data_IF_761364442320
#
_entry.id   IF_761364442320
#
_cell.length_a   1.000
_cell.length_b   1.000
_cell.length_c   1.000
_cell.angle_alpha   90.00
_cell.angle_beta   90.00
_cell.angle_gamma   90.00
#
_symmetry.space_group_name_H-M   'P 1'
#
loop_
_entity.id
_entity.type
_entity.pdbx_description
1 polymer ?
#
# COMPACT_ATOMS: atom_id res chain seq x y z
N UNK A 1 19.65 -21.00 4.21
CA UNK A 1 18.38 -20.68 4.02
C UNK A 1 18.34 -19.15 3.77
N UNK A 2 17.42 -19.75 2.93
CA UNK A 2 17.59 -17.77 2.23
C UNK A 2 15.77 -17.36 2.24
N UNK A 3 15.59 -16.26 2.83
CA UNK A 3 14.03 -15.85 3.25
C UNK A 3 13.88 -13.85 2.86
N UNK A 4 12.68 -14.22 2.19
CA UNK A 4 12.46 -13.09 1.39
C UNK A 4 11.03 -11.83 2.19
N UNK A 5 10.91 -11.24 3.06
CA UNK A 5 10.25 -10.39 3.54
C UNK A 5 8.79 -9.91 2.57
N UNK A 6 9.26 -9.42 1.38
CA UNK A 6 8.07 -9.23 0.68
C UNK A 6 9.28 -9.50 -1.06
N UNK A 7 7.89 -10.86 -1.30
CA UNK A 7 7.99 -11.09 -2.95
C UNK A 7 7.63 -10.27 -4.03
N UNK A 8 6.76 -9.35 -3.63
CA UNK A 8 5.73 -8.44 -4.38
C UNK A 8 6.28 -6.99 -4.14
N UNK A 9 7.22 -6.34 -4.58
CA UNK A 9 7.22 -5.00 -4.07
C UNK A 9 6.40 -4.14 -5.61
N UNK A 10 5.64 -3.19 -5.41
CA UNK A 10 4.99 -1.61 -5.71
C UNK A 10 5.45 -0.68 -6.44
N UNK A 11 5.80 -0.21 -7.25
CA UNK A 11 5.96 1.17 -7.11
C UNK A 11 5.88 1.87 -8.57
N UNK A 12 5.78 3.41 -8.14
CA UNK A 12 5.25 4.12 -9.13
C UNK A 12 6.36 4.71 -10.10
N UNK A 13 6.48 4.80 -11.43
CA UNK A 13 7.55 6.29 -12.06
C UNK A 13 7.89 6.80 -11.64
N UNK A 14 9.15 7.07 -11.42
CA UNK A 14 9.85 8.26 -10.83
C UNK A 14 10.33 7.57 -9.15
N UNK A 15 9.95 6.67 -8.55
CA UNK A 15 10.30 6.23 -7.22
C UNK A 15 11.65 5.58 -6.96
N UNK A 16 11.98 5.63 -5.62
CA UNK A 16 13.34 4.53 -5.08
C UNK A 16 12.53 3.76 -4.60
N UNK A 17 12.62 2.10 -5.02
CA UNK A 17 12.42 1.24 -4.40
C UNK A 17 13.78 0.27 -3.95
N UNK A 18 13.13 -0.32 -2.72
CA UNK A 18 14.23 -1.20 -2.09
C UNK A 18 13.91 -3.03 -2.28
N UNK A 19 14.56 -3.62 -2.66
CA UNK A 19 14.13 -5.12 -2.61
C UNK A 19 15.08 -5.53 -1.62
N UNK A 20 14.71 -6.91 -0.53
CA UNK A 20 15.42 -7.06 0.71
C UNK A 20 14.96 -8.41 0.84
N UNK A 21 16.23 -9.34 0.81
CA UNK A 21 16.53 -11.20 1.18
C UNK A 21 17.32 -11.30 2.28
N UNK A 22 17.74 -11.45 2.85
CA UNK A 22 17.63 -12.31 4.25
C UNK A 22 18.89 -14.13 4.20
N UNK A 23 19.61 -13.78 4.56
CA UNK A 23 20.41 -15.03 3.90
C UNK A 23 21.06 -15.55 5.44
N UNK A 24 20.98 -17.01 6.00
CA UNK A 24 22.13 -17.61 7.06
C UNK A 24 22.13 -18.76 6.59
N UNK A 25 24.04 -19.26 6.22
CA UNK A 25 24.20 -19.63 5.69
C UNK A 25 25.78 -19.69 6.89
N UNK A 26 26.29 -21.08 6.60
CA UNK A 26 27.09 -21.41 7.43
C UNK A 26 28.11 -23.22 6.61
N UNK A 27 29.23 -22.49 5.49
CA UNK A 27 30.16 -21.67 6.14
C UNK A 27 29.30 -19.88 5.35
N UNK A 28 30.39 -19.42 5.31
CA UNK A 28 29.82 -17.80 5.06
C UNK A 28 29.44 -17.51 3.23
N UNK A 29 28.21 -17.11 2.71
CA UNK A 29 27.95 -17.22 1.47
C UNK A 29 28.37 -16.02 1.21
N UNK A 30 28.52 -15.76 -0.21
CA UNK A 30 28.54 -14.82 -1.27
C UNK A 30 26.92 -14.57 -1.75
N UNK A 31 26.40 -12.71 -1.48
CA UNK A 31 25.46 -12.48 -2.04
C UNK A 31 25.48 -11.83 -2.98
N UNK A 32 24.91 -12.02 -3.94
CA UNK A 32 24.52 -10.95 -5.14
C UNK A 32 22.90 -10.56 -5.36
N UNK A 33 23.26 -9.93 -6.43
CA UNK A 33 21.32 -9.64 -7.30
C UNK A 33 21.89 -9.49 -8.95
N UNK A 34 20.50 -10.44 -9.23
CA UNK A 34 20.61 -10.61 -10.77
C UNK A 34 19.41 -9.92 -11.10
N UNK A 35 19.24 -10.07 -12.50
CA UNK A 35 17.78 -9.74 -13.10
C UNK A 35 17.30 -10.60 -13.72
N UNK A 36 15.89 -10.30 -14.64
CA UNK A 36 15.54 -11.97 -15.22
C UNK A 36 16.23 -12.83 -15.58
N UNK A 37 17.02 -11.88 -16.77
CA UNK A 37 17.80 -12.59 -17.59
C UNK A 37 18.97 -13.65 -17.20
N UNK A 38 19.32 -13.12 -15.61
CA UNK A 38 20.63 -13.96 -15.17
C UNK A 38 21.78 -13.03 -14.98
N UNK A 39 21.80 -11.46 -15.90
CA UNK A 39 22.78 -10.64 -15.73
C UNK A 39 23.07 -10.02 -14.31
N UNK A 40 24.13 -10.36 -14.13
CA UNK A 40 24.78 -9.61 -12.39
C UNK A 40 25.27 -8.18 -12.50
N UNK A 41 23.92 -7.97 -11.03
CA UNK A 41 23.53 -6.09 -10.70
C UNK A 41 24.67 -5.36 -10.14
N UNK A 42 25.61 -4.46 -10.20
CA UNK A 42 26.50 -4.08 -10.02
C UNK A 42 26.40 -2.46 -9.18
N UNK A 43 26.96 -2.66 -7.87
CA UNK A 43 26.23 -0.69 -7.59
C UNK A 43 26.54 0.10 -8.11
N UNK A 44 25.78 1.51 -8.52
CA UNK A 44 26.17 2.28 -9.61
C UNK A 44 25.01 3.57 -9.46
N UNK A 45 25.09 4.58 -10.15
CA UNK A 45 23.65 5.08 -10.03
C UNK A 45 22.47 4.72 -10.41
N UNK A 46 22.23 4.09 -11.23
CA UNK A 46 20.84 3.31 -10.84
C UNK A 46 20.30 2.19 -9.48
N UNK A 47 21.63 1.32 -9.53
CA UNK A 47 21.35 0.16 -8.71
C UNK A 47 22.26 0.06 -7.32
N UNK A 48 21.77 0.44 -6.24
CA UNK A 48 22.52 0.80 -5.33
C UNK A 48 22.33 -0.25 -4.20
N UNK A 49 23.80 -1.45 -3.75
CA UNK A 49 23.50 -2.65 -3.12
C UNK A 49 23.96 -2.08 -2.04
N UNK A 50 23.31 -2.45 -0.86
CA UNK A 50 23.91 -3.10 0.26
C UNK A 50 24.07 -4.12 0.93
N UNK A 51 25.31 -5.07 1.70
CA UNK A 51 25.02 -6.45 2.97
C UNK A 51 25.51 -5.39 3.72
N UNK A 52 24.37 -5.92 4.45
CA UNK A 52 25.06 -6.06 6.58
C UNK A 52 25.12 -7.43 6.56
N UNK A 53 26.20 -7.66 7.55
CA UNK A 53 26.00 -9.08 8.24
C UNK A 53 26.19 -8.55 10.10
N UNK A 54 24.91 -9.59 10.34
CA UNK A 54 25.28 -10.01 11.66
C UNK A 54 25.26 -11.68 11.96
N UNK A 55 26.84 -12.09 12.11
CA UNK A 55 27.40 -13.48 12.45
C UNK A 55 26.96 -14.11 11.54
N UNK A 56 25.83 -15.17 11.95
CA UNK A 56 25.68 -16.21 10.81
C UNK A 56 24.37 -15.83 9.81
N UNK A 57 24.09 -14.36 9.96
CA UNK A 57 23.01 -13.81 8.98
C UNK A 57 23.15 -12.94 8.45
N UNK A 58 22.65 -12.61 7.21
CA UNK A 58 22.98 -11.35 6.24
C UNK A 58 21.77 -10.77 5.52
N UNK A 59 21.77 -9.62 5.41
CA UNK A 59 20.31 -8.91 5.08
C UNK A 59 21.33 -8.51 3.63
N UNK A 60 20.89 -8.45 2.31
CA UNK A 60 21.17 -7.84 1.28
C UNK A 60 19.83 -7.14 1.11
N UNK A 61 20.70 -5.91 0.42
CA UNK A 61 19.18 -4.98 -0.37
C UNK A 61 19.51 -4.29 -1.75
N UNK A 62 18.96 -4.30 -2.40
CA UNK A 62 19.09 -3.51 -3.76
C UNK A 62 18.11 -2.33 -3.61
N UNK A 63 18.64 -1.30 -3.92
CA UNK A 63 18.43 0.16 -4.12
C UNK A 63 17.61 0.62 -5.40
N UNK A 64 16.81 0.66 -6.32
CA UNK A 64 16.61 0.78 -7.73
C UNK A 64 16.06 2.15 -7.09
N UNK A 65 16.85 3.45 -8.50
CA UNK A 65 16.44 4.30 -7.84
C UNK A 65 15.85 5.15 -9.36
N UNK A 66 14.95 6.31 -9.20
CA UNK A 66 13.94 6.74 -9.85
C UNK A 66 13.87 5.59 -10.80
N UNK A 67 12.53 4.33 -10.66
CA UNK A 67 12.54 3.24 -11.35
C UNK A 67 11.58 4.24 -12.57
N UNK A 68 11.89 3.39 -13.79
CA UNK A 68 11.38 3.30 -15.01
C UNK A 68 10.51 2.34 -15.49
N UNK A 69 9.86 2.72 -16.52
CA UNK A 69 8.94 0.94 -16.82
C UNK A 69 10.15 0.40 -17.93
N UNK A 70 11.28 0.26 -17.89
CA UNK A 70 12.29 -1.07 -17.88
C UNK A 70 12.39 -1.56 -16.80
N UNK A 71 12.36 -1.43 -15.58
CA UNK A 71 13.04 -1.80 -14.29
C UNK A 71 11.87 -2.03 -13.58
N UNK A 72 10.56 -2.44 -14.33
CA UNK A 72 9.53 -3.66 -13.95
C UNK A 72 9.53 -4.87 -14.24
N UNK A 73 10.35 -5.38 -13.10
CA UNK A 73 10.46 -7.21 -14.23
C UNK A 73 11.13 -7.79 -12.48
N UNK A 74 11.82 -9.41 -12.71
CA UNK A 74 11.78 -9.83 -11.62
C UNK A 74 13.28 -10.02 -11.01
N UNK A 75 13.44 -9.23 -10.11
CA UNK A 75 15.19 -9.52 -9.08
C UNK A 75 14.98 -10.89 -9.03
N UNK A 76 16.77 -11.89 -8.69
CA UNK A 76 16.80 -12.49 -8.05
C UNK A 76 17.99 -12.19 -7.12
N UNK A 77 17.79 -12.93 -5.94
CA UNK A 77 18.87 -12.44 -4.59
C UNK A 77 19.63 -13.98 -5.20
N UNK A 78 21.16 -13.93 -5.02
CA UNK A 78 21.61 -15.60 -4.75
C UNK A 78 22.74 -15.35 -3.59
N UNK A 79 21.96 -16.56 -3.27
CA UNK A 79 23.51 -16.85 -1.94
C UNK A 79 24.08 -18.42 -2.45
N UNK A 80 25.56 -17.91 -2.33
CA UNK A 80 26.26 -19.00 -3.11
C UNK A 80 27.31 -19.37 -1.83
N UNK A 81 27.64 -20.61 -1.11
CA UNK A 81 28.72 -20.94 -0.24
C UNK A 81 29.59 -22.51 -0.96
N UNK A 82 30.40 -22.61 -0.14
CA UNK A 82 31.16 -24.02 -0.46
C UNK A 82 29.85 -25.54 -0.83
N UNK A 83 29.01 -25.02 0.03
CA UNK A 83 28.28 -26.49 0.24
C UNK A 83 27.26 -26.16 -1.24
N UNK A 84 26.70 -25.39 -1.60
CA UNK A 84 25.60 -25.07 -2.21
C UNK A 84 25.39 -23.77 -2.41
N UNK A 85 24.21 -23.51 -3.35
CA UNK A 85 23.75 -22.23 -3.98
C UNK A 85 22.11 -22.27 -3.81
N UNK A 86 21.56 -20.87 -3.35
CA UNK A 86 20.15 -20.68 -3.05
C UNK A 86 19.64 -19.16 -3.64
N UNK A 87 18.63 -19.68 -4.51
CA UNK A 87 17.93 -18.12 -4.75
C UNK A 87 16.81 -17.74 -4.45
N UNK A 88 16.28 -16.61 -4.49
CA UNK A 88 14.77 -15.95 -3.97
C UNK A 88 14.55 -15.23 -4.97
N UNK A 89 12.94 -15.06 -5.90
CA UNK A 89 12.73 -14.13 -6.69
C UNK A 89 11.93 -12.80 -6.05
N UNK A 90 11.94 -11.83 -6.42
CA UNK A 90 11.10 -10.38 -5.82
C UNK A 90 10.56 -10.09 -7.29
N UNK A 91 9.64 -9.76 -7.57
CA UNK A 91 8.96 -8.80 -8.76
C UNK A 91 8.70 -7.60 -8.09
N UNK A 92 9.02 -6.87 -9.34
CA UNK A 92 8.87 -5.31 -9.19
C UNK A 92 7.62 -5.10 -10.20
N UNK A 93 5.84 -4.52 -9.22
CA UNK A 93 5.31 -4.39 -10.02
C UNK A 93 5.03 -2.72 -10.85
N UNK A 94 4.79 -2.16 -11.15
CA UNK A 94 4.16 -1.14 -11.52
C UNK A 94 2.66 -0.30 -10.92
N UNK A 95 2.95 0.58 -10.18
CA UNK A 95 1.73 1.18 -9.65
C UNK A 95 1.14 2.78 -10.27
N UNK A 96 -0.16 3.36 -9.88
CA UNK A 96 -0.25 4.40 -10.02
C UNK A 96 0.54 5.69 -9.23
N UNK A 97 1.15 6.78 -10.23
CA UNK A 97 1.44 7.49 -8.63
C UNK A 97 0.60 8.51 -8.24
N UNK A 98 0.89 8.43 -6.68
CA UNK A 98 -0.27 9.41 -6.28
C UNK A 98 -0.35 10.86 -6.66
N UNK A 99 -1.54 11.22 -6.80
CA UNK A 99 -1.90 12.39 -6.99
C UNK A 99 -2.20 13.49 -6.00
N UNK A 100 -0.92 14.13 -6.17
CA UNK A 100 -0.65 15.36 -5.03
C UNK A 100 -2.25 16.22 -5.67
N UNK A 101 -3.17 16.63 -5.33
CA UNK A 101 -4.38 17.28 -5.15
C UNK A 101 -3.52 18.12 -3.72
N UNK A 102 -2.85 19.40 -4.38
CA UNK A 102 -2.90 20.94 -3.48
C UNK A 102 -4.56 21.51 -3.12
N UNK A 103 -4.86 21.27 -2.36
CA UNK A 103 -5.97 21.88 -1.52
C UNK A 103 -5.37 23.53 -1.11
N UNK A 104 -6.01 24.06 -1.97
CA UNK A 104 -6.06 25.55 -1.80
C UNK A 104 -7.45 25.68 -1.28
N UNK A 105 -7.76 25.77 0.11
CA UNK A 105 -8.67 25.79 0.82
C UNK A 105 -8.63 27.66 0.88
N UNK A 106 -9.22 28.59 -0.17
CA UNK A 106 -9.27 30.07 -0.02
C UNK A 106 -10.74 30.00 -0.08
N UNK A 107 -12.07 29.86 0.58
CA UNK A 107 -13.08 30.27 0.36
C UNK A 107 -13.41 30.49 1.91
N UNK A 108 -13.31 31.53 2.91
CA UNK A 108 -13.77 31.85 3.58
C UNK A 108 -15.61 32.22 3.53
N UNK A 109 -16.55 31.76 3.97
CA UNK A 109 -17.84 32.60 3.81
C UNK A 109 -18.45 33.41 4.71
N UNK A 110 -18.13 34.60 4.54
CA UNK A 110 -18.69 35.93 5.11
C UNK A 110 -19.78 36.16 5.53
N UNK A 111 -20.54 35.50 5.93
CA UNK A 111 -21.80 35.76 6.35
C UNK A 111 -22.27 37.19 6.80
N UNK A 112 -23.26 37.79 6.37
CA UNK A 112 -23.74 39.36 6.52
C UNK A 112 -24.27 39.45 7.93
N UNK A 113 -24.20 40.36 9.35
CA UNK A 113 -24.76 40.56 10.04
C UNK A 113 -26.08 41.13 9.85
N UNK A 114 -27.07 40.40 10.36
CA UNK A 114 -28.71 41.05 10.51
C UNK A 114 -28.61 42.49 11.79
N UNK A 115 -28.60 43.05 11.59
CA UNK A 115 -29.36 44.45 12.81
C UNK A 115 -30.51 43.39 13.02
N UNK A 116 -30.28 43.36 14.80
CA UNK A 116 -31.48 43.47 15.66
C UNK A 116 -32.81 44.65 15.87
N UNK A 117 -33.77 44.87 15.45
CA UNK A 117 -35.13 46.16 15.52
C UNK A 117 -36.03 45.41 16.15
N UNK A 118 -36.42 45.92 17.54
CA UNK A 118 -37.85 45.53 18.52
C UNK A 118 -38.74 46.34 17.58
N UNK A 119 -39.68 46.21 17.67
CA UNK A 119 -40.90 46.56 18.11
C UNK A 119 -42.41 45.90 17.76
N UNK A 120 -42.85 46.21 18.92
CA UNK A 120 -44.60 45.34 19.58
C UNK A 120 -45.64 44.96 18.75
N UNK A 121 -46.36 43.99 19.16
CA UNK A 121 -47.46 43.33 19.21
C UNK A 121 -49.04 43.90 17.84
N UNK A 122 -49.85 43.04 17.69
CA UNK A 122 -51.54 43.17 18.02
C UNK A 122 -51.82 41.93 17.77
N UNK A 123 -52.71 40.71 18.15
CA UNK A 123 -54.13 40.54 18.01
C UNK A 123 -55.11 39.66 16.97
N UNK A 124 -55.09 38.17 17.42
CA UNK A 124 -56.28 37.80 16.34
C UNK A 124 -56.18 37.38 14.50
N UNK A 125 -56.96 36.41 14.10
CA UNK A 125 -57.54 35.25 15.10
C UNK A 125 -57.52 34.40 13.54
N UNK A 126 -57.94 32.48 13.76
CA UNK A 126 -58.46 32.22 13.00
C UNK A 126 -58.09 30.89 11.61
N UNK A 127 -57.26 30.15 11.50
CA UNK A 127 -58.34 28.90 11.24
C UNK A 127 -57.60 27.69 10.75
N UNK A 128 -57.57 26.48 11.39
CA UNK A 128 -57.21 25.14 10.59
C UNK A 128 -55.26 24.57 11.54
N UNK A 129 -55.58 24.02 11.94
CA UNK A 129 -55.88 22.39 12.59
C UNK A 129 -54.52 21.46 12.10
N UNK A 130 -53.83 20.79 13.61
CA UNK A 130 -53.46 19.42 13.15
C UNK A 130 -52.23 20.02 12.65
N UNK A 131 -51.12 18.96 12.91
CA UNK A 131 -50.05 18.19 13.95
C UNK A 131 -50.24 16.74 13.31
N UNK A 132 -48.48 16.57 12.44
CA UNK A 132 -48.18 15.36 13.28
C UNK A 132 -46.53 14.93 12.48
N UNK A 133 -45.98 14.65 13.11
CA UNK A 133 -44.20 14.62 12.90
C UNK A 133 -43.82 13.97 12.11
N UNK A 134 -42.70 14.69 10.62
CA UNK A 134 -42.33 14.00 9.80
C UNK A 134 -41.34 12.89 10.40
N UNK A 135 -41.15 11.51 10.19
CA UNK A 135 -40.56 10.40 10.31
C UNK A 135 -39.42 10.58 9.98
N UNK A 136 -38.46 10.06 11.51
CA UNK A 136 -37.02 10.07 10.20
C UNK A 136 -36.65 8.41 9.27
N UNK A 137 -36.45 8.42 7.71
CA UNK A 137 -36.04 7.12 7.78
C UNK A 137 -34.58 6.73 8.06
N UNK A 138 -34.45 5.97 8.74
CA UNK A 138 -33.25 5.22 9.04
C UNK A 138 -33.45 4.01 8.12
N UNK A 139 -32.70 3.56 7.19
CA UNK A 139 -32.21 2.18 6.58
C UNK A 139 -31.78 1.30 7.46
N UNK A 140 -32.18 0.35 7.86
CA UNK A 140 -31.61 -0.83 8.68
C UNK A 140 -30.68 -1.53 7.66
N UNK A 141 -29.72 -1.72 7.44
CA UNK A 141 -28.90 -3.10 6.48
C UNK A 141 -28.83 -4.20 7.68
N UNK A 142 -30.07 -5.08 7.17
CA UNK A 142 -29.40 -6.67 7.85
C UNK A 142 -29.18 -7.49 6.43
N UNK A 143 -27.90 -8.03 7.29
CA UNK A 143 -27.66 -9.33 6.97
C UNK A 143 -27.94 -10.13 5.80
N UNK A 144 -27.58 -10.69 4.46
CA UNK A 144 -28.17 -11.60 3.69
C UNK A 144 -27.12 -12.44 3.44
N UNK A 145 -27.38 -13.54 4.54
CA UNK A 145 -26.73 -14.90 4.64
C UNK A 145 -26.76 -16.00 3.15
N UNK A 146 -25.89 -16.38 3.21
CA UNK A 146 -26.33 -17.58 1.96
C UNK A 146 -26.13 -19.18 2.49
N UNK A 147 -27.87 -19.40 3.02
CA UNK A 147 -28.10 -20.62 3.05
C UNK A 147 -27.74 -21.78 1.72
N UNK A 148 -26.48 -22.98 1.77
CA UNK A 148 -26.83 -24.12 1.85
C UNK A 148 -25.29 -25.20 2.03
N UNK A 149 -25.73 -26.01 2.87
CA UNK A 149 -24.45 -26.69 3.23
C UNK A 149 -24.21 -27.60 2.17
N UNK A 150 -23.30 -28.48 1.81
CA UNK A 150 -23.27 -29.94 2.86
C UNK A 150 -20.90 -30.03 2.21
N UNK A 151 -20.57 -30.45 3.16
CA UNK A 151 -19.06 -31.15 3.59
C UNK A 151 -19.23 -32.25 3.05
N UNK A 152 -17.53 -32.40 3.12
CA UNK A 152 -17.06 -33.81 3.26
C UNK A 152 -16.60 -34.17 1.67
N UNK A 153 -15.09 -35.09 1.49
CA UNK A 153 -14.29 -34.89 2.17
C UNK A 153 -12.45 -35.04 1.55
N UNK A 154 -11.57 -34.91 2.26
CA UNK A 154 -10.49 -35.11 2.02
C UNK A 154 -10.23 -36.65 2.03
N UNK A 155 -9.60 -36.90 0.94
CA UNK A 155 -8.77 -38.95 0.74
C UNK A 155 -8.54 -38.32 -0.98
N UNK A 156 -7.42 -38.36 -1.66
CA UNK A 156 -6.26 -39.48 -1.59
C UNK A 156 -5.11 -38.83 -1.60
#
# INVERSE_FOLDING_TARGET
MLSIPNQLEAAYIGQDVTLECHTEAYPSSINYWTTDRGDMIISGNKYITSLSDDSYSRKMKLTIRRVSSRDFSSYRCVAKNSLGETDGLIRLDEIPAPSTTSTTDNNVPTFPQRKKGKHKNRWRDSSAENRVIGDYEVEEWKDVAPLYVDKVACEI
#
